data_IF_058974490495
#
_entry.id   IF_058974490495
#
_cell.length_a   1.000
_cell.length_b   1.000
_cell.length_c   1.000
_cell.angle_alpha   90.00
_cell.angle_beta   90.00
_cell.angle_gamma   90.00
#
_symmetry.space_group_name_H-M   'P 1'
#
loop_
_entity.id
_entity.type
_entity.pdbx_description
1 polymer ?
#
# COMPACT_ATOMS: atom_id res chain seq x y z
N UNK A 1 -6.85 18.30 7.07
CA UNK A 1 -6.24 16.90 6.64
C UNK A 1 -6.96 16.78 5.35
N UNK A 2 -6.23 16.82 4.20
CA UNK A 2 -6.86 16.99 3.06
C UNK A 2 -6.80 15.91 2.22
N UNK A 3 -7.28 14.96 2.06
CA UNK A 3 -6.77 13.45 1.56
C UNK A 3 -5.26 13.79 -0.09
N UNK A 4 -4.64 12.73 0.13
CA UNK A 4 -3.67 12.78 -1.52
C UNK A 4 -4.65 11.98 -2.29
N UNK A 5 -4.27 12.46 -3.52
CA UNK A 5 -4.94 12.42 -4.81
C UNK A 5 -3.38 11.81 -5.65
N UNK A 6 -3.76 10.17 -5.85
CA UNK A 6 -2.31 9.36 -6.63
C UNK A 6 -2.56 8.67 -7.78
N UNK A 7 -2.11 9.03 -9.19
CA UNK A 7 -2.26 7.97 -10.29
C UNK A 7 -1.56 6.60 -9.88
N UNK A 8 -2.55 5.86 -9.72
CA UNK A 8 -2.01 4.30 -10.11
C UNK A 8 -1.70 3.82 -11.50
N UNK A 9 -0.26 3.30 -11.47
CA UNK A 9 -0.02 2.49 -13.09
C UNK A 9 -0.39 1.29 -12.73
N UNK A 10 -1.69 0.48 -13.21
CA UNK A 10 -1.23 -0.90 -12.02
C UNK A 10 -1.59 -1.68 -13.54
N UNK A 11 -1.47 -1.24 -14.60
CA UNK A 11 -2.13 -1.73 -16.20
C UNK A 11 -3.44 -2.34 -16.16
N UNK A 12 -4.32 -1.71 -14.95
CA UNK A 12 -5.97 -1.91 -15.13
C UNK A 12 -6.48 -0.47 -15.54
N UNK A 13 -7.63 -0.61 -16.26
CA UNK A 13 -7.97 0.49 -16.75
C UNK A 13 -8.87 1.93 -15.58
N UNK A 14 -8.04 1.63 -14.51
CA UNK A 14 -8.36 1.97 -13.21
C UNK A 14 -7.21 2.83 -12.82
N UNK A 15 -7.16 3.89 -12.43
CA UNK A 15 -6.06 4.81 -12.48
C UNK A 15 -6.07 5.60 -11.26
N UNK A 16 -6.59 5.97 -10.93
CA UNK A 16 -6.77 7.04 -9.50
C UNK A 16 -7.37 6.75 -8.27
N UNK A 17 -6.57 6.42 -7.39
CA UNK A 17 -6.97 6.49 -5.58
C UNK A 17 -6.93 7.84 -4.93
N UNK A 18 -8.32 7.86 -4.30
CA UNK A 18 -7.84 8.84 -2.79
C UNK A 18 -7.29 8.01 -1.65
N UNK A 19 -6.45 8.57 -1.51
CA UNK A 19 -5.87 8.17 -0.30
C UNK A 19 -5.49 8.46 1.21
N UNK A 20 -6.06 8.10 2.40
CA UNK A 20 -5.97 8.26 3.50
C UNK A 20 -4.57 7.90 4.33
N UNK A 21 -4.11 8.86 5.18
CA UNK A 21 -2.34 8.53 5.44
C UNK A 21 -3.43 7.53 7.10
N UNK A 22 -3.12 6.50 7.55
CA UNK A 22 -3.81 5.83 8.44
C UNK A 22 -2.82 6.08 9.95
N UNK A 23 -1.64 5.83 9.66
CA UNK A 23 -0.64 5.78 10.66
C UNK A 23 0.62 6.15 9.98
N UNK A 24 1.49 7.72 10.77
CA UNK A 24 2.68 7.70 10.47
C UNK A 24 3.36 7.67 11.51
N UNK A 25 4.29 6.92 12.13
CA UNK A 25 5.22 6.29 13.09
C UNK A 25 6.35 6.93 12.48
N UNK A 26 7.29 7.84 12.92
CA UNK A 26 8.52 8.42 12.80
C UNK A 26 9.78 7.60 13.66
N UNK A 27 9.38 7.22 14.81
CA UNK A 27 10.31 6.45 15.56
C UNK A 27 10.61 5.40 15.77
N UNK A 28 9.24 4.80 15.00
CA UNK A 28 9.66 3.07 15.14
C UNK A 28 9.30 2.99 13.33
N UNK A 29 9.28 3.73 12.23
CA UNK A 29 9.26 3.65 10.53
C UNK A 29 8.23 3.29 9.81
N UNK A 30 6.86 3.18 10.89
CA UNK A 30 6.07 2.89 9.79
C UNK A 30 5.23 3.69 9.45
N UNK A 31 4.06 3.39 8.26
CA UNK A 31 3.51 4.37 7.04
C UNK A 31 2.50 3.04 6.72
N UNK A 32 1.37 4.08 7.13
CA UNK A 32 0.05 2.61 6.96
C UNK A 32 -1.12 3.87 6.58
N UNK A 33 -1.65 3.37 5.31
CA UNK A 33 -2.54 4.43 4.15
C UNK A 33 -3.45 3.15 3.91
N UNK A 34 -5.06 3.96 3.80
CA UNK A 34 -5.95 3.26 3.11
C UNK A 34 -6.77 3.81 1.76
N UNK A 35 -7.05 2.94 1.15
CA UNK A 35 -7.43 3.87 -0.03
C UNK A 35 -9.29 3.91 0.17
N UNK A 36 -9.29 5.45 -0.06
CA UNK A 36 -10.98 5.84 0.51
C UNK A 36 -11.91 6.43 -0.50
N UNK A 37 -11.51 6.72 -1.97
CA UNK A 37 -12.30 6.75 -3.46
C UNK A 37 -11.26 6.36 -4.56
N UNK A 38 -11.57 6.62 -5.11
CA UNK A 38 -11.05 6.06 -6.72
C UNK A 38 -12.14 5.58 -7.48
N UNK A 39 -10.86 5.36 -8.91
CA UNK A 39 -12.12 4.66 -9.93
C UNK A 39 -11.22 3.27 -9.80
N UNK A 40 -10.43 2.87 -9.03
CA UNK A 40 -9.78 1.54 -9.08
C UNK A 40 -10.88 0.43 -8.25
N UNK A 41 -10.29 -0.58 -9.26
CA UNK A 41 -10.85 -2.24 -8.77
C UNK A 41 -10.50 -2.78 -7.30
N UNK A 42 -9.68 -1.49 -6.70
CA UNK A 42 -8.87 -1.73 -5.26
C UNK A 42 -9.70 -2.23 -4.00
N UNK A 43 -11.13 -2.44 -3.92
CA UNK A 43 -12.02 -2.17 -3.06
C UNK A 43 -11.30 -2.51 -1.55
N UNK A 44 -11.40 -1.55 -0.63
CA UNK A 44 -11.25 -1.63 0.51
C UNK A 44 -9.13 -2.11 0.95
N UNK A 45 -8.76 -1.59 0.01
CA UNK A 45 -7.15 -1.78 0.02
C UNK A 45 -6.72 -0.30 1.34
N UNK A 46 -5.80 -1.98 1.96
CA UNK A 46 -5.25 -1.18 3.43
C UNK A 46 -3.91 -1.78 3.59
N UNK A 47 -2.70 -1.02 3.22
CA UNK A 47 -1.44 -1.06 3.92
C UNK A 47 -0.60 -0.96 4.77
N UNK A 48 0.58 -1.36 5.38
CA UNK A 48 1.39 -1.26 6.24
C UNK A 48 2.72 -1.26 5.64
N UNK A 49 3.51 -0.15 5.30
CA UNK A 49 4.83 -0.33 5.08
C UNK A 49 5.60 -0.31 6.70
N UNK A 50 6.69 -1.05 7.06
CA UNK A 50 7.61 -0.92 7.87
C UNK A 50 9.11 -1.44 7.29
N UNK A 51 9.91 -0.49 8.00
CA UNK A 51 11.53 -0.15 8.05
C UNK A 51 12.40 -0.31 8.80
N UNK A 52 13.52 -1.95 8.90
CA UNK A 52 14.25 -2.11 9.05
C UNK A 52 15.76 -2.22 8.94
N UNK A 53 16.23 -2.06 9.84
CA UNK A 53 18.09 -1.74 9.41
C UNK A 53 18.24 -3.57 9.52
N UNK A 54 19.00 -3.93 8.49
CA UNK A 54 19.08 -5.01 8.48
C UNK A 54 20.91 -4.97 7.98
N UNK A 55 21.78 -6.50 7.91
CA UNK A 55 23.03 -6.83 7.68
C UNK A 55 22.60 -7.76 6.30
N UNK A 56 22.87 -7.68 5.15
CA UNK A 56 23.09 -8.24 3.92
C UNK A 56 24.17 -8.06 3.18
N UNK A 57 24.66 -9.44 2.98
CA UNK A 57 25.88 -9.57 2.56
C UNK A 57 26.93 -8.70 3.19
N UNK A 58 27.24 -8.88 4.60
CA UNK A 58 28.30 -7.80 5.76
C UNK A 58 27.68 -6.93 5.25
N UNK A 59 26.93 -6.37 4.71
CA UNK A 59 26.71 -4.46 4.74
C UNK A 59 26.02 -4.17 5.56
N UNK A 60 25.67 -2.85 6.02
CA UNK A 60 24.57 -2.14 6.27
C UNK A 60 23.52 -2.03 5.30
N UNK A 61 22.13 -2.79 5.64
CA UNK A 61 21.19 -2.24 4.41
C UNK A 61 19.80 -1.77 5.45
N UNK A 62 19.00 -1.91 4.24
CA UNK A 62 17.41 -1.75 4.91
C UNK A 62 16.39 -2.66 4.25
N UNK A 63 15.80 -3.29 5.57
CA UNK A 63 14.37 -4.11 4.75
C UNK A 63 13.47 -3.53 5.05
N UNK A 64 12.72 -3.90 3.92
CA UNK A 64 11.59 -2.39 3.77
C UNK A 64 10.40 -4.03 3.61
N UNK A 65 9.47 -3.72 4.33
CA UNK A 65 8.45 -4.41 4.37
C UNK A 65 7.09 -4.39 3.92
N UNK A 66 6.14 -4.31 3.23
CA UNK A 66 5.13 -3.92 2.58
C UNK A 66 3.75 -4.96 2.95
N UNK A 67 2.67 -4.82 3.57
CA UNK A 67 1.42 -5.76 3.55
C UNK A 67 -0.12 -5.27 3.75
N UNK A 68 -0.31 -5.35 2.70
CA UNK A 68 -1.80 -5.00 2.35
C UNK A 68 -2.86 -6.24 2.69
N UNK A 69 -4.07 -5.85 2.90
CA UNK A 69 -5.76 -6.28 2.56
C UNK A 69 -6.08 -5.71 1.58
N UNK A 70 -6.68 -6.83 0.67
CA UNK A 70 -7.38 -5.78 -0.21
C UNK A 70 -8.54 -7.16 -0.82
N UNK A 71 -9.87 -6.64 -1.15
CA UNK A 71 -11.00 -7.56 -1.61
C UNK A 71 -10.67 -7.80 -2.89
N UNK A 72 -11.40 -9.16 -2.81
CA UNK A 72 -10.55 -9.83 -4.17
C UNK A 72 -12.48 -9.55 -5.43
N UNK A 73 -12.20 -8.86 -6.32
CA UNK A 73 -13.07 -8.22 -6.94
C UNK A 73 -13.88 -9.28 -7.55
N UNK A 74 -14.39 -9.28 -8.16
CA UNK A 74 -15.69 -9.88 -8.72
C UNK A 74 -15.73 -10.47 -9.79
N UNK A 75 -15.36 -11.69 -10.03
CA UNK A 75 -15.08 -12.61 -11.37
C UNK A 75 -13.56 -12.42 -11.37
N UNK A 76 -12.82 -12.47 -10.17
CA UNK A 76 -11.08 -13.05 -10.05
C UNK A 76 -11.00 -14.05 -8.70
N UNK A 77 -10.72 -15.18 -8.98
CA UNK A 77 -10.01 -15.70 -8.05
C UNK A 77 -8.54 -15.49 -6.89
N UNK A 78 -8.81 -15.85 -6.06
CA UNK A 78 -7.79 -15.10 -4.88
C UNK A 78 -6.16 -15.40 -5.48
N UNK A 79 -5.75 -15.95 -5.96
CA UNK A 79 -4.74 -15.88 -6.74
C UNK A 79 -4.43 -14.77 -8.13
N UNK A 80 -5.39 -14.70 -8.44
CA UNK A 80 -5.72 -13.32 -9.35
C UNK A 80 -5.25 -11.86 -8.84
N UNK A 81 -5.39 -12.02 -7.77
CA UNK A 81 -5.29 -11.19 -6.97
C UNK A 81 -3.94 -10.78 -5.53
#
# INVERSE_FOLDING_TARGET
WLGKEVNVKSGLPATRSTERLELLDDNEHILSVRFVGGDHRLKNYSSILTVHPEVIDGRPGTLVIESFVVDVPEGNTKDET
#
